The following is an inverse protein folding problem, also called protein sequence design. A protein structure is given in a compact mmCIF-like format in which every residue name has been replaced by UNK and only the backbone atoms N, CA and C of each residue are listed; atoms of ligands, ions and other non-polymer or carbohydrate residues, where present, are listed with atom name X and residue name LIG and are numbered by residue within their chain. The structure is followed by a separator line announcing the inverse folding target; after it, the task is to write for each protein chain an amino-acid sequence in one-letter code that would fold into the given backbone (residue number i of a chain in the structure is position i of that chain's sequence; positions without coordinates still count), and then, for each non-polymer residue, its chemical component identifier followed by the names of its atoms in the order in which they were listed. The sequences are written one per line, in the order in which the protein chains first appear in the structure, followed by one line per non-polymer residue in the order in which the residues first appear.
data_IF_138408376815
#
_entry.id   IF_138408376815
#
_cell.length_a   1.000
_cell.length_b   1.000
_cell.length_c   1.000
_cell.angle_alpha   90.00
_cell.angle_beta   90.00
_cell.angle_gamma   90.00
#
_symmetry.space_group_name_H-M   'P 1'
#
loop_
_entity.id
_entity.type
_entity.pdbx_description
1 polymer ?
#
# COMPACT_ATOMS: atom_id res chain seq x y z
N UNK A 1 -5.84 -1.99 -15.82
CA UNK A 1 -5.16 -2.28 -14.33
C UNK A 1 -3.61 -2.93 -14.75
N UNK A 2 -2.99 -1.71 -14.05
CA UNK A 2 -1.01 -2.83 -14.34
C UNK A 2 -1.13 -3.86 -13.79
N UNK A 3 -0.29 -4.97 -14.20
CA UNK A 3 -0.39 -6.17 -13.32
C UNK A 3 1.06 -6.23 -12.31
N UNK A 4 0.52 -5.13 -11.41
CA UNK A 4 1.42 -5.51 -10.39
C UNK A 4 1.82 -6.55 -9.82
N UNK A 5 1.17 -7.51 -9.40
CA UNK A 5 1.07 -8.64 -8.72
C UNK A 5 2.23 -9.23 -9.77
N UNK A 6 2.95 -9.44 -10.86
CA UNK A 6 3.53 -10.25 -11.50
C UNK A 6 4.84 -8.97 -11.57
N UNK A 7 4.54 -7.58 -11.37
CA UNK A 7 5.70 -6.70 -11.33
C UNK A 7 6.39 -7.18 -9.96
N UNK A 8 5.80 -6.84 -9.04
CA UNK A 8 6.04 -7.30 -7.49
C UNK A 8 7.33 -9.10 -7.77
N UNK A 9 6.31 -9.87 -8.13
CA UNK A 9 7.13 -11.50 -8.42
C UNK A 9 8.06 -11.47 -9.20
N UNK A 10 8.41 -10.47 -10.11
CA UNK A 10 9.96 -10.22 -10.73
C UNK A 10 10.84 -9.32 -9.96
N UNK A 11 10.30 -8.62 -9.28
CA UNK A 11 11.27 -7.42 -8.38
C UNK A 11 11.81 -8.27 -7.06
N UNK A 12 10.63 -9.27 -6.68
CA UNK A 12 11.53 -9.77 -5.78
C UNK A 12 12.00 -11.17 -5.88
N UNK A 13 12.22 -11.64 -7.27
CA UNK A 13 13.29 -12.51 -7.39
C UNK A 13 14.34 -11.62 -7.89
N UNK A 14 14.78 -10.75 -8.16
CA UNK A 14 15.61 -9.71 -8.57
C UNK A 14 16.36 -9.38 -7.18
N UNK A 15 15.83 -9.09 -6.47
CA UNK A 15 15.89 -8.94 -4.65
C UNK A 15 16.80 -9.92 -4.09
N UNK A 16 15.95 -10.94 -4.24
CA UNK A 16 16.46 -12.44 -3.66
C UNK A 16 17.86 -12.81 -4.27
N UNK A 17 18.29 -12.66 -5.68
CA UNK A 17 19.02 -12.63 -6.33
C UNK A 17 20.42 -11.73 -5.31
N UNK A 18 20.10 -10.84 -5.46
CA UNK A 18 20.93 -9.40 -5.27
C UNK A 18 21.15 -9.96 -3.84
N UNK A 19 19.96 -9.93 -2.58
CA UNK A 19 20.82 -10.40 -1.15
C UNK A 19 21.67 -11.45 -0.87
N UNK A 20 21.56 -12.77 -2.26
CA UNK A 20 22.67 -13.80 -2.09
C UNK A 20 23.35 -13.59 -2.63
N UNK A 21 23.80 -12.55 -3.95
CA UNK A 21 25.03 -11.72 -4.62
C UNK A 21 25.95 -10.91 -3.91
N UNK A 22 25.56 -9.94 -3.05
CA UNK A 22 26.03 -8.31 -2.93
C UNK A 22 25.68 -8.41 -1.24
N UNK A 23 27.01 -7.56 -0.47
CA UNK A 23 27.06 -7.24 0.54
C UNK A 23 25.86 -6.30 1.10
N UNK A 24 25.09 -6.08 1.88
CA UNK A 24 23.94 -6.17 2.95
C UNK A 24 23.55 -4.36 2.72
N UNK A 25 24.83 -3.52 2.55
CA UNK A 25 25.22 -2.32 2.32
C UNK A 25 24.83 -1.77 0.51
N UNK A 26 24.70 -2.94 -0.13
CA UNK A 26 24.98 -2.73 -1.95
C UNK A 26 24.03 -1.92 -1.90
N UNK A 27 24.09 -0.76 -2.40
CA UNK A 27 23.23 0.41 -3.38
C UNK A 27 22.15 -0.24 -4.51
N UNK A 28 22.52 -1.59 -5.30
CA UNK A 28 21.74 -2.17 -6.03
C UNK A 28 20.48 -2.66 -5.04
N UNK A 29 20.89 -3.35 -3.92
CA UNK A 29 19.54 -3.66 -3.10
C UNK A 29 18.73 -2.58 -2.22
N UNK A 30 19.19 -1.26 -2.26
CA UNK A 30 18.53 0.07 -2.13
C UNK A 30 17.33 0.24 -3.29
N UNK A 31 18.25 0.08 -4.38
CA UNK A 31 17.23 0.33 -5.47
C UNK A 31 16.17 -0.74 -5.82
N UNK A 32 16.64 -2.09 -5.20
CA UNK A 32 15.53 -2.81 -5.72
C UNK A 32 14.45 -2.85 -4.59
N UNK A 33 14.15 -2.39 -3.04
CA UNK A 33 13.76 -1.97 -2.19
C UNK A 33 13.01 -0.61 -2.61
N UNK A 34 13.70 0.55 -3.43
CA UNK A 34 12.40 1.23 -4.03
C UNK A 34 12.18 1.14 -5.14
N UNK A 35 12.00 0.01 -5.81
CA UNK A 35 10.97 -0.54 -7.39
C UNK A 35 9.85 -1.14 -6.09
N UNK A 36 9.78 -2.04 -5.16
CA UNK A 36 9.23 -2.43 -4.98
C UNK A 36 8.07 -1.64 -4.47
N UNK A 37 8.65 -0.68 -3.41
CA UNK A 37 7.85 0.54 -2.93
C UNK A 37 6.81 0.98 -3.61
N UNK A 38 7.77 1.56 -5.25
CA UNK A 38 7.06 2.11 -5.54
C UNK A 38 5.82 1.25 -6.44
N UNK A 39 6.16 -0.06 -6.58
CA UNK A 39 4.95 -0.73 -6.63
C UNK A 39 3.50 -1.13 -5.91
N UNK A 40 3.88 -1.21 -4.57
CA UNK A 40 2.33 -0.84 -3.16
C UNK A 40 2.69 0.32 -3.25
N UNK A 41 2.97 1.58 -3.53
CA UNK A 41 2.66 2.97 -3.93
C UNK A 41 1.44 2.90 -4.70
N UNK A 42 1.69 2.74 -5.82
CA UNK A 42 0.60 2.37 -7.24
C UNK A 42 -0.28 1.46 -7.12
N UNK A 43 -0.73 0.79 -5.60
CA UNK A 43 -1.34 -0.44 -5.23
C UNK A 43 -1.96 0.54 -4.29
N UNK A 44 -1.86 1.26 -3.67
CA UNK A 44 -2.52 1.80 -2.39
C UNK A 44 -2.29 1.38 -1.27
N UNK A 45 -1.11 0.32 -0.87
CA UNK A 45 -0.72 -0.28 -0.17
C UNK A 45 0.40 0.29 0.53
N UNK A 46 0.51 1.38 0.76
CA UNK A 46 0.99 2.71 1.50
C UNK A 46 2.14 1.90 2.77
N UNK A 47 1.51 1.59 3.77
CA UNK A 47 2.07 1.07 4.86
C UNK A 47 3.33 -0.31 4.01
N UNK A 48 3.09 -0.81 3.01
CA UNK A 48 3.96 -1.58 2.58
C UNK A 48 5.10 -1.04 2.00
N UNK A 49 4.94 -0.05 1.19
CA UNK A 49 5.56 1.08 0.35
C UNK A 49 6.39 1.48 1.15
N UNK A 50 5.69 2.42 2.46
CA UNK A 50 6.92 3.24 3.17
C UNK A 50 7.84 2.21 4.13
N UNK A 51 7.37 0.64 4.27
CA UNK A 51 8.72 -0.22 4.88
C UNK A 51 9.57 -0.73 3.24
N UNK A 52 9.29 -0.57 2.57
CA UNK A 52 10.61 -0.86 1.51
C UNK A 52 11.06 0.80 1.19
N UNK A 53 10.59 1.53 1.06
CA UNK A 53 11.58 3.02 1.06
C UNK A 53 12.30 3.13 1.89
N UNK A 54 11.75 3.06 3.34
CA UNK A 54 12.74 2.95 4.56
C UNK A 54 13.94 1.83 4.74
N UNK A 55 13.75 1.02 4.38
CA UNK A 55 14.69 -0.03 4.03
C UNK A 55 15.72 0.00 2.96
N UNK A 56 15.24 1.38 1.73
CA UNK A 56 16.26 1.26 0.43
C UNK A 56 16.68 3.14 1.62
N UNK A 57 16.40 3.56 2.22
CA UNK A 57 17.50 4.85 2.45
C UNK A 57 18.22 4.72 3.85
N UNK A 58 17.77 3.34 4.36
CA UNK A 58 18.83 2.61 5.25
C UNK A 58 19.98 1.95 4.42
N UNK A 59 20.10 1.45 3.56
CA UNK A 59 20.74 0.96 2.78
C UNK A 59 21.41 1.99 2.20
N UNK A 60 21.18 2.85 1.70
CA UNK A 60 21.44 4.12 1.05
C UNK A 60 22.61 5.01 1.86
N UNK A 61 21.83 4.83 3.31
CA UNK A 61 22.52 5.85 4.03
C UNK A 61 24.18 4.88 4.62
N UNK A 62 23.74 4.13 4.58
CA UNK A 62 25.18 3.13 4.94
C UNK A 62 26.14 2.92 3.51
N UNK A 63 25.47 3.05 2.43
CA UNK A 63 26.63 2.93 1.14
C UNK A 63 27.38 4.47 0.96
N UNK A 64 26.11 5.96 0.85
CA UNK A 64 26.56 6.80 0.41
C UNK A 64 26.92 7.55 1.10
N UNK A 65 27.77 8.74 0.36
CA UNK A 65 27.84 10.02 1.76
C UNK A 65 26.53 10.94 1.88
N UNK A 66 26.71 11.77 3.14
CA UNK A 66 25.69 12.47 3.55
C UNK A 66 24.68 13.02 2.47
N UNK A 67 25.56 13.52 1.42
CA UNK A 67 25.12 15.19 0.49
C UNK A 67 25.34 13.91 -0.44
N UNK A 68 24.81 12.58 -0.53
CA UNK A 68 24.23 11.88 -2.15
C UNK A 68 23.30 12.23 -2.64
N UNK A 69 23.01 12.43 -4.10
CA UNK A 69 21.48 12.58 -4.58
C UNK A 69 20.50 11.63 -3.70
N UNK A 70 21.09 10.59 -4.25
CA UNK A 70 19.88 9.20 -3.97
C UNK A 70 19.49 9.22 -2.65
N UNK A 71 19.86 9.99 -1.41
CA UNK A 71 19.36 10.13 -0.59
C UNK A 71 18.24 11.04 -0.32
N UNK A 72 18.08 12.14 -1.13
CA UNK A 72 17.31 13.27 -1.19
C UNK A 72 15.92 12.47 -1.90
N UNK A 73 16.50 11.40 -2.89
CA UNK A 73 15.64 11.02 -3.64
C UNK A 73 14.96 9.83 -2.91
N UNK A 74 15.28 9.33 -1.55
CA UNK A 74 14.61 8.48 -1.06
C UNK A 74 13.72 9.28 0.13
N UNK A 75 14.27 10.60 0.33
CA UNK A 75 13.37 11.19 1.20
C UNK A 75 12.33 11.33 0.40
N UNK A 76 12.53 12.07 -0.73
CA UNK A 76 11.20 12.41 -1.74
C UNK A 76 10.09 11.04 -1.63
N UNK A 77 10.38 9.96 -2.24
CA UNK A 77 10.07 8.94 -1.76
C UNK A 77 9.14 8.96 -0.59
N UNK A 78 9.40 8.79 0.14
CA UNK A 78 8.94 8.49 1.80
C UNK A 78 8.05 9.97 1.54
N UNK A 79 8.07 10.83 1.89
CA UNK A 79 7.24 11.90 1.99
C UNK A 79 6.53 12.06 0.48
N UNK A 80 6.55 11.39 -0.22
CA UNK A 80 5.32 10.96 -1.28
C UNK A 80 4.45 10.04 -0.95
N UNK A 81 4.81 8.68 -0.32
CA UNK A 81 3.85 7.94 0.09
C UNK A 81 3.33 8.61 1.44
N UNK A 82 3.95 8.83 2.49
CA UNK A 82 3.24 9.50 3.48
C UNK A 82 1.65 10.78 3.07
N UNK A 83 2.43 11.41 2.39
CA UNK A 83 1.38 12.92 1.99
C UNK A 83 -0.26 11.84 0.67
N UNK A 84 0.47 10.75 0.10
CA UNK A 84 -0.77 9.82 -0.17
C UNK A 84 -1.34 9.11 0.57
N UNK A 85 -1.28 8.55 1.98
CA UNK A 85 -1.71 7.92 3.07
C UNK A 85 -2.33 8.83 3.45
N UNK A 86 -1.88 10.07 3.93
CA UNK A 86 -2.73 11.29 4.50
C UNK A 86 -3.80 11.56 3.49
N UNK A 87 -3.92 11.76 2.25
CA UNK A 87 -4.98 11.62 1.45
C UNK A 87 -6.14 11.27 1.55
N UNK A 88 -6.03 9.94 1.42
CA UNK A 88 -6.72 8.62 1.18
C UNK A 88 -7.38 8.25 2.90
N UNK A 89 -6.23 8.88 3.36
CA UNK A 89 -7.19 8.56 5.33
C UNK A 89 -8.73 9.92 5.50
N UNK A 90 -7.70 10.86 4.81
CA UNK A 90 -8.64 12.22 4.44
C UNK A 90 -10.03 11.75 3.92
N UNK A 91 -9.97 11.35 2.76
CA UNK A 91 -10.94 11.29 1.63
C UNK A 91 -11.86 9.60 2.51
N UNK A 92 -11.58 8.82 2.69
CA UNK A 92 -12.01 7.45 3.22
C UNK A 92 -13.03 8.57 4.64
N UNK A 93 -12.42 9.32 5.54
CA UNK A 93 -12.87 9.70 6.56
C UNK A 93 -14.47 10.59 6.05
N UNK A 94 -13.74 11.27 5.29
CA UNK A 94 -14.99 12.30 4.13
C UNK A 94 -16.18 11.12 3.83
N UNK A 95 -15.81 10.32 3.17
CA UNK A 95 -16.94 9.59 2.11
C UNK A 95 -18.18 8.91 3.50
N UNK A 96 -16.98 8.47 4.53
CA UNK A 96 -17.34 7.81 5.84
C UNK A 96 -19.05 8.58 6.57
N UNK A 97 -18.13 9.91 7.27
CA UNK A 97 -19.05 10.88 7.37
C UNK A 97 -20.17 11.48 6.73
N UNK A 98 -19.77 11.59 5.50
CA UNK A 98 -20.95 11.49 4.07
C UNK A 98 -22.32 10.67 4.32
N UNK A 99 -21.53 9.64 4.13
CA UNK A 99 -22.70 8.42 4.22
C UNK A 99 -23.68 8.05 5.43
N UNK A 100 -22.83 8.21 6.48
CA UNK A 100 -23.53 8.34 7.68
C UNK A 100 -24.65 9.40 7.83
N UNK A 101 -24.13 10.62 7.73
CA UNK A 101 -24.98 11.48 7.49
C UNK A 101 -26.65 11.09 6.73
N UNK A 102 -26.10 10.98 5.39
CA UNK A 102 -27.29 10.22 4.66
C UNK A 102 -28.72 9.14 5.36
N UNK A 103 -27.66 8.17 5.81
CA UNK A 103 -28.24 6.81 6.23
C UNK A 103 -29.04 7.47 7.85
N UNK A 104 -29.03 8.90 8.27
CA UNK A 104 -29.47 9.16 9.84
C UNK A 104 -30.51 10.03 9.16
N UNK A 105 -30.16 10.82 8.00
CA UNK A 105 -31.66 11.29 7.54
C UNK A 105 -32.48 10.81 7.04
N UNK A 106 -33.03 9.46 7.28
CA UNK A 106 -33.95 9.09 7.41
C UNK A 106 -35.09 8.41 8.62
N UNK A 107 -35.10 9.24 9.63
CA UNK A 107 -35.81 9.49 10.46
C UNK A 107 -36.75 10.89 10.42
N UNK A 108 -37.43 10.41 9.41
CA UNK A 108 -38.61 11.14 9.23
C UNK A 108 -39.68 9.64 10.25
N UNK A 109 -40.15 10.51 11.23
CA UNK A 109 -41.06 9.49 11.87
C UNK A 109 -41.82 8.65 11.50
N UNK A 110 -41.87 7.27 12.15
CA UNK A 110 -42.73 6.24 11.86
C UNK A 110 -43.18 5.92 13.87
N UNK A 111 -44.53 6.26 14.19
CA UNK A 111 -45.07 5.97 15.63
C UNK A 111 -45.11 4.43 15.54
N UNK A 112 -44.95 4.07 16.47
CA UNK A 112 -45.06 2.28 17.52
C UNK A 112 -44.04 1.78 17.25
N UNK A 113 -43.47 1.37 18.69
CA UNK A 113 -42.77 0.16 19.03
C UNK A 113 -41.97 -0.73 18.49
N UNK A 114 -40.47 -0.57 18.91
CA UNK A 114 -39.73 -1.80 19.34
C UNK A 114 -39.54 -2.64 18.74
N UNK A 115 -38.39 -3.00 17.59
CA UNK A 115 -37.42 -3.78 17.96
C UNK A 115 -36.19 -3.21 17.26
N UNK A 116 -34.67 -3.91 18.12
CA UNK A 116 -33.48 -3.62 17.18
C UNK A 116 -33.17 -3.99 16.04
N UNK A 117 -32.31 -3.89 14.87
CA UNK A 117 -31.72 -4.02 14.15
C UNK A 117 -30.66 -5.19 14.30
N UNK A 118 -30.96 -6.32 14.12
CA UNK A 118 -29.83 -7.37 13.58
C UNK A 118 -28.80 -6.52 12.21
N UNK A 119 -28.01 -5.77 12.45
CA UNK A 119 -26.36 -5.47 11.43
C UNK A 119 -25.76 -7.36 10.78
N UNK A 120 -26.10 -7.49 9.51
CA UNK A 120 -25.12 -8.49 8.93
C UNK A 120 -23.97 -8.23 9.22
N UNK A 121 -23.14 -9.45 9.85
CA UNK A 121 -21.51 -8.86 9.94
C UNK A 121 -21.42 -9.11 8.44
N UNK A 122 -20.73 -7.94 7.44
CA UNK A 122 -20.37 -7.84 6.24
C UNK A 122 -18.77 -8.79 5.93
N UNK A 123 -18.76 -9.63 5.78
CA UNK A 123 -17.11 -10.64 5.93
C UNK A 123 -17.06 -9.93 5.11
N UNK A 124 -15.38 -9.55 5.20
CA UNK A 124 -14.06 -8.87 3.85
C UNK A 124 -14.21 -9.82 2.78
N UNK A 125 -14.16 -10.24 1.49
CA UNK A 125 -14.08 -11.59 0.45
C UNK A 125 -12.28 -11.65 1.00
N UNK A 126 -12.07 -12.66 1.53
CA UNK A 126 -10.61 -13.47 1.27
C UNK A 126 -9.97 -13.54 0.29
N UNK A 127 -8.62 -13.46 -0.27
CA UNK A 127 -8.16 -13.24 -1.76
C UNK A 127 -7.84 -14.57 -1.90
N UNK A 128 -8.42 -15.66 -2.75
CA UNK A 128 -8.18 -16.89 -2.85
C UNK A 128 -8.26 -16.82 -4.73
N UNK A 129 -6.72 -16.86 -5.30
CA UNK A 129 -6.94 -16.54 -6.77
C UNK A 129 -7.05 -18.35 -7.27
N UNK A 130 -7.91 -18.43 -8.00
CA UNK A 130 -8.20 -19.64 -8.73
C UNK A 130 -8.02 -19.76 -9.82
N UNK A 131 -7.12 -20.60 -10.55
CA UNK A 131 -6.84 -21.20 -12.36
C UNK A 131 -8.51 -21.11 -13.14
N UNK A 132 -7.53 -19.96 -14.33
CA UNK A 132 -7.91 -20.44 -15.53
C UNK A 132 -7.12 -20.77 -16.49
N UNK A 133 -7.76 -22.13 -16.96
CA UNK A 133 -7.19 -22.48 -18.08
C UNK A 133 -7.87 -23.99 -18.25
N UNK A 134 -9.08 -23.91 -19.39
CA UNK A 134 -9.96 -24.67 -20.09
C UNK A 134 -10.53 -24.19 -21.47
N UNK A 135 -10.00 -24.47 -22.03
CA UNK A 135 -10.56 -23.63 -23.75
C UNK A 135 -10.41 -25.12 -24.23
N UNK A 136 -11.69 -25.60 -24.76
CA UNK A 136 -12.19 -26.47 -25.41
C UNK A 136 -11.30 -27.57 -26.00
#
# INVERSE_FOLDING_TARGET
MGDYSKALEFYEKSLKIREKALPSNHPSLATSYNNIGGVYNNMGDYSKALECHEKSLKISEKALPPNHPDLAYSYNNIGGVIRQQDFYDQYSSSYNDSHYRHGNNSNSYDFYGLTPVEIPQFQYPSHTLLQQNGFT
#
